data_IF_188454399162
#
_entry.id   IF_188454399162
#
_cell.length_a   1.000
_cell.length_b   1.000
_cell.length_c   1.000
_cell.angle_alpha   90.00
_cell.angle_beta   90.00
_cell.angle_gamma   90.00
#
_symmetry.space_group_name_H-M   'P 1'
#
loop_
_entity.id
_entity.type
_entity.pdbx_description
1 polymer ?
#
# COMPACT_ATOMS: atom_id res chain seq x y z
N UNK A 1 22.34 -8.61 12.06
CA UNK A 1 21.58 -7.87 11.02
C UNK A 1 20.53 -6.71 12.03
N UNK A 2 20.72 -5.56 11.17
CA UNK A 2 19.97 -4.55 11.93
C UNK A 2 18.36 -4.38 11.81
N UNK A 3 17.55 -3.45 12.09
CA UNK A 3 16.17 -3.50 11.90
C UNK A 3 15.63 -1.95 12.27
N UNK A 4 15.32 -1.33 11.27
CA UNK A 4 14.59 0.31 11.57
C UNK A 4 13.29 0.09 10.82
N UNK A 5 12.23 0.66 12.01
CA UNK A 5 11.44 0.51 12.48
C UNK A 5 10.59 2.35 11.70
N UNK A 6 10.04 2.54 11.00
CA UNK A 6 9.74 3.65 10.29
C UNK A 6 7.96 3.81 10.70
N UNK A 7 7.77 5.29 11.32
CA UNK A 7 6.25 5.61 11.66
C UNK A 7 6.15 6.49 11.03
N UNK A 8 5.36 7.20 9.94
CA UNK A 8 4.73 8.57 9.59
C UNK A 8 3.71 8.66 10.59
N UNK A 9 3.76 10.15 11.02
CA UNK A 9 2.93 10.51 12.04
C UNK A 9 1.98 11.97 11.55
N UNK A 10 0.75 11.80 11.51
CA UNK A 10 0.26 13.11 11.20
C UNK A 10 -1.61 13.01 11.71
N UNK A 11 -2.07 13.74 12.47
CA UNK A 11 -3.00 13.83 13.26
C UNK A 11 -3.76 12.52 13.84
N UNK A 12 -3.27 11.62 14.80
CA UNK A 12 -3.31 10.38 15.37
C UNK A 12 -3.19 10.68 16.50
N UNK A 13 -3.42 11.64 17.37
CA UNK A 13 -3.09 11.48 18.80
C UNK A 13 -3.99 10.52 19.43
N UNK A 14 -5.18 9.86 19.13
CA UNK A 14 -6.33 8.81 19.38
C UNK A 14 -5.43 7.16 18.83
N UNK A 15 -4.40 7.30 18.10
CA UNK A 15 -3.71 5.48 17.90
C UNK A 15 -2.62 6.02 17.87
N UNK A 16 -1.62 7.00 17.71
CA UNK A 16 -0.23 6.93 17.88
C UNK A 16 0.14 5.92 19.09
N UNK A 17 -0.01 6.35 20.15
CA UNK A 17 0.43 5.88 21.98
C UNK A 17 0.69 4.24 21.41
N UNK A 18 -1.00 3.48 21.28
CA UNK A 18 -0.83 2.49 20.94
C UNK A 18 -0.16 1.42 19.92
N UNK A 19 0.11 2.17 18.95
CA UNK A 19 1.22 2.01 17.93
C UNK A 19 2.44 1.79 18.28
N UNK A 20 2.95 2.50 18.86
CA UNK A 20 4.23 2.78 19.37
C UNK A 20 4.40 2.32 20.56
N UNK A 21 3.63 1.86 21.07
CA UNK A 21 3.14 0.90 22.56
C UNK A 21 3.74 -0.66 21.81
N UNK A 22 2.90 -1.14 20.78
CA UNK A 22 3.33 -2.48 20.14
C UNK A 22 4.23 -2.52 19.35
N UNK A 23 5.14 -1.48 18.71
CA UNK A 23 6.73 -1.75 18.72
C UNK A 23 7.69 -1.98 19.68
N UNK A 24 7.34 -1.05 20.80
CA UNK A 24 8.39 -0.80 21.72
C UNK A 24 8.10 -2.38 22.92
N UNK A 25 7.02 -2.81 22.71
CA UNK A 25 6.83 -4.59 23.19
C UNK A 25 7.03 -5.68 22.32
N UNK A 26 8.00 -5.62 21.28
CA UNK A 26 8.41 -6.31 20.36
C UNK A 26 9.29 -7.37 21.12
N UNK A 27 8.60 -9.07 20.75
CA UNK A 27 9.79 -10.06 21.30
C UNK A 27 11.68 -10.08 21.23
N UNK A 28 11.57 -9.52 19.58
CA UNK A 28 12.90 -9.35 18.90
C UNK A 28 12.90 -7.31 18.99
N UNK A 29 13.42 -6.30 19.93
CA UNK A 29 13.57 -5.48 20.05
C UNK A 29 14.19 -5.01 18.27
N UNK A 30 13.55 -3.14 18.08
CA UNK A 30 14.00 -2.91 16.73
C UNK A 30 14.94 -2.03 17.25
N UNK A 31 16.11 -1.93 16.19
CA UNK A 31 17.38 -1.63 16.40
C UNK A 31 17.40 0.24 16.56
N UNK A 32 16.63 0.33 15.44
CA UNK A 32 16.05 1.69 15.75
C UNK A 32 14.48 1.90 15.25
N UNK A 33 13.51 3.34 16.01
CA UNK A 33 12.40 3.32 15.70
C UNK A 33 12.54 5.21 15.53
N UNK A 34 12.38 5.30 14.16
CA UNK A 34 12.11 6.66 13.30
C UNK A 34 11.23 7.11 13.31
N UNK A 35 10.30 8.12 14.02
CA UNK A 35 9.17 8.99 13.73
C UNK A 35 9.41 9.93 13.33
N UNK A 36 8.24 10.55 12.33
CA UNK A 36 8.40 11.54 12.05
C UNK A 36 6.80 12.42 11.61
N UNK A 37 6.48 13.23 12.41
CA UNK A 37 5.63 14.27 12.91
C UNK A 37 5.54 15.43 11.56
N UNK A 38 4.58 14.82 10.87
CA UNK A 38 4.48 15.41 9.44
C UNK A 38 3.67 16.96 9.63
N UNK A 39 3.47 18.04 10.33
CA UNK A 39 3.09 19.06 10.66
C UNK A 39 1.76 18.89 11.77
N UNK A 40 1.76 17.80 12.31
CA UNK A 40 0.43 17.75 12.85
C UNK A 40 -0.51 19.29 13.69
N UNK A 41 -1.62 19.11 14.09
CA UNK A 41 -2.46 20.09 14.51
C UNK A 41 -3.59 19.79 15.52
N UNK A 42 -3.64 18.23 15.85
CA UNK A 42 -3.76 17.88 17.13
C UNK A 42 -2.83 17.74 18.48
N UNK A 43 -3.28 16.71 19.20
CA UNK A 43 -2.21 16.40 20.17
C UNK A 43 -1.21 15.12 19.92
N UNK A 44 -1.18 15.00 18.41
CA UNK A 44 -0.04 14.40 18.05
C UNK A 44 1.49 14.57 18.33
N UNK A 45 1.81 15.89 18.78
CA UNK A 45 3.41 16.28 18.87
C UNK A 45 3.56 15.87 20.88
N UNK A 46 2.60 16.48 21.36
CA UNK A 46 2.31 16.32 22.74
C UNK A 46 2.80 15.02 23.09
N UNK A 47 1.88 13.93 22.86
CA UNK A 47 2.25 12.36 22.92
C UNK A 47 3.62 12.09 22.34
N UNK A 48 3.65 12.58 21.12
CA UNK A 48 5.15 12.04 20.48
C UNK A 48 6.64 12.25 21.32
N UNK A 49 6.55 13.47 22.21
CA UNK A 49 7.41 14.33 22.95
C UNK A 49 7.55 13.32 24.30
N UNK A 50 6.46 12.49 24.78
CA UNK A 50 6.83 11.41 25.63
C UNK A 50 7.22 10.18 25.15
N UNK A 51 7.62 9.73 23.78
CA UNK A 51 8.58 8.88 23.56
C UNK A 51 10.21 9.24 23.45
N UNK A 52 10.22 10.87 23.31
CA UNK A 52 11.52 10.96 22.84
C UNK A 52 12.92 9.98 23.16
N UNK A 53 13.01 9.84 24.46
CA UNK A 53 13.72 8.69 24.83
C UNK A 53 14.03 7.36 24.45
N UNK A 54 13.05 6.78 24.01
CA UNK A 54 12.99 5.71 23.30
C UNK A 54 12.79 5.30 21.65
N UNK A 55 12.75 6.54 21.33
CA UNK A 55 12.28 6.73 19.64
C UNK A 55 13.00 7.99 18.96
N UNK A 56 13.34 7.77 17.88
CA UNK A 56 14.35 9.23 17.15
C UNK A 56 13.30 9.84 16.83
N UNK A 57 12.78 11.30 17.02
CA UNK A 57 11.84 12.33 16.57
C UNK A 57 12.06 13.02 15.28
N UNK A 58 11.37 13.08 14.25
CA UNK A 58 11.50 14.25 13.34
C UNK A 58 10.39 14.47 13.53
N UNK A 59 10.73 16.39 12.82
CA UNK A 59 9.28 17.10 12.33
C UNK A 59 9.29 17.94 11.46
N UNK A 60 8.67 18.18 10.52
CA UNK A 60 8.83 19.21 9.39
C UNK A 60 7.44 19.54 9.34
N UNK A 61 6.76 20.58 8.58
CA UNK A 61 5.83 21.11 7.68
C UNK A 61 5.08 20.19 7.23
N UNK A 62 3.75 19.62 7.32
CA UNK A 62 2.98 18.79 6.38
C UNK A 62 3.40 18.84 4.83
N UNK A 63 4.15 17.69 4.53
CA UNK A 63 4.50 17.41 3.00
C UNK A 63 3.83 15.93 2.04
N UNK A 64 3.23 15.57 2.76
CA UNK A 64 2.28 14.58 3.06
C UNK A 64 2.99 13.09 3.21
N UNK A 65 2.54 11.81 3.01
CA UNK A 65 2.69 10.66 3.26
C UNK A 65 3.81 10.03 2.36
N UNK A 66 3.91 10.51 1.41
CA UNK A 66 5.13 10.07 0.59
C UNK A 66 6.08 10.42 0.60
N UNK A 67 6.45 11.77 1.15
CA UNK A 67 7.36 12.59 1.37
C UNK A 67 8.00 12.30 2.92
N UNK A 68 7.30 11.99 3.96
CA UNK A 68 7.91 10.97 5.21
C UNK A 68 8.59 9.95 4.86
N UNK A 69 7.59 9.34 4.25
CA UNK A 69 8.06 7.69 3.99
C UNK A 69 9.78 7.91 3.28
N UNK A 70 9.86 8.69 2.29
CA UNK A 70 10.80 9.10 1.57
C UNK A 70 11.71 9.47 2.69
N UNK A 71 11.88 10.27 3.43
CA UNK A 71 12.90 11.04 4.45
C UNK A 71 12.87 9.97 5.72
N UNK A 72 12.19 9.21 6.02
CA UNK A 72 12.42 8.25 6.75
C UNK A 72 13.31 6.84 6.50
N UNK A 73 13.08 6.60 4.80
CA UNK A 73 14.17 5.77 4.40
C UNK A 73 15.84 6.07 4.10
N UNK A 74 15.43 7.52 4.14
CA UNK A 74 16.83 8.09 3.91
C UNK A 74 17.55 8.24 4.97
N UNK A 75 17.30 8.53 6.33
CA UNK A 75 17.95 8.22 7.62
C UNK A 75 17.91 6.97 8.22
N UNK A 76 16.91 5.89 7.65
CA UNK A 76 16.97 4.28 8.31
C UNK A 76 18.59 3.95 8.21
N UNK A 77 19.45 3.69 9.06
CA UNK A 77 20.81 2.80 8.91
C UNK A 77 20.58 1.36 9.27
N UNK A 78 19.04 0.42 9.54
CA UNK A 78 18.88 -0.59 9.33
C UNK A 78 19.15 -1.62 8.03
N UNK A 79 19.33 -2.64 7.93
CA UNK A 79 19.48 -3.66 6.37
C UNK A 79 18.27 -3.88 6.64
N UNK A 80 17.32 -3.89 7.22
CA UNK A 80 15.85 -4.42 7.60
C UNK A 80 15.24 -3.46 7.31
N UNK A 81 14.18 -2.52 6.15
CA UNK A 81 13.35 -1.32 6.74
C UNK A 81 11.76 -1.89 7.27
N UNK A 82 11.30 -1.50 8.25
CA UNK A 82 9.68 -2.04 8.39
C UNK A 82 9.07 -0.75 8.33
N UNK A 83 8.08 -0.81 8.00
CA UNK A 83 6.94 0.24 7.86
C UNK A 83 5.32 -0.12 9.07
N UNK A 84 5.55 0.81 9.78
CA UNK A 84 3.74 0.75 10.62
C UNK A 84 3.68 2.41 10.51
N UNK A 85 1.76 2.39 9.61
CA UNK A 85 1.28 3.00 10.22
C UNK A 85 0.71 3.64 11.23
N UNK A 86 0.31 5.04 11.61
CA UNK A 86 0.18 5.43 13.17
C UNK A 86 -1.13 5.22 13.88
N UNK A 87 -1.76 4.35 13.05
CA UNK A 87 -3.09 3.99 13.63
C UNK A 87 -3.07 2.17 13.62
N UNK A 88 -2.09 1.83 13.18
CA UNK A 88 -2.01 -0.09 13.26
C UNK A 88 -1.30 -0.58 13.92
N UNK A 89 -1.16 -1.56 14.53
CA UNK A 89 -0.87 -2.39 15.81
C UNK A 89 0.11 -3.91 15.34
N UNK A 90 1.12 -3.92 15.76
CA UNK A 90 2.12 -5.06 15.42
C UNK A 90 1.78 -6.45 16.96
N UNK A 91 1.55 -7.24 15.94
CA UNK A 91 1.76 -8.62 17.17
C UNK A 91 3.46 -8.55 17.82
N UNK A 92 3.39 -8.81 19.27
CA UNK A 92 4.67 -8.75 19.67
C UNK A 92 5.90 -9.89 18.86
N UNK A 93 5.22 -10.38 18.04
CA UNK A 93 6.50 -11.47 17.34
C UNK A 93 6.56 -10.95 16.07
N UNK A 94 6.54 -9.58 15.43
CA UNK A 94 6.35 -9.59 14.13
C UNK A 94 7.87 -9.51 13.42
N UNK A 95 8.88 -8.37 14.20
CA UNK A 95 10.05 -8.35 13.95
C UNK A 95 10.81 -9.35 14.23
N UNK A 96 10.82 -10.39 15.12
CA UNK A 96 11.10 -11.42 15.15
C UNK A 96 10.55 -12.37 13.83
N UNK A 97 9.54 -12.44 13.33
CA UNK A 97 9.15 -13.56 12.11
C UNK A 97 9.78 -12.85 10.73
N UNK A 98 10.23 -11.41 11.25
CA UNK A 98 10.76 -10.77 9.50
C UNK A 98 11.77 -10.84 9.45
N UNK A 99 12.94 -10.63 10.58
CA UNK A 99 13.92 -11.10 10.67
C UNK A 99 14.41 -12.89 10.24
N UNK A 100 13.56 -13.74 10.60
CA UNK A 100 14.07 -15.00 10.15
C UNK A 100 13.72 -15.25 8.97
N UNK A 101 12.23 -14.54 7.87
CA UNK A 101 12.26 -14.48 6.66
C UNK A 101 13.27 -13.62 5.61
N UNK A 102 13.82 -12.95 6.21
CA UNK A 102 14.88 -12.00 5.54
C UNK A 102 16.13 -12.96 6.00
N UNK A 103 16.35 -13.50 6.71
CA UNK A 103 17.57 -14.65 6.64
C UNK A 103 17.59 -15.59 5.76
N UNK A 104 16.38 -16.32 5.83
CA UNK A 104 15.95 -17.56 5.21
C UNK A 104 15.76 -17.46 3.70
N UNK A 105 15.49 -16.17 3.02
CA UNK A 105 15.37 -15.48 1.76
C UNK A 105 15.79 -14.48 1.05
N UNK A 106 17.23 -14.58 1.52
CA UNK A 106 17.86 -13.47 1.04
C UNK A 106 18.26 -12.65 -0.67
N UNK A 107 17.18 -13.82 -1.00
CA UNK A 107 16.52 -13.00 -2.65
C UNK A 107 15.51 -12.40 -3.04
N UNK A 108 14.86 -12.46 -2.18
CA UNK A 108 13.28 -11.64 -1.91
C UNK A 108 13.82 -9.66 -1.35
N UNK A 109 13.47 -9.23 -2.31
CA UNK A 109 12.98 -7.74 -2.20
C UNK A 109 11.93 -7.19 -1.09
N UNK A 110 11.06 -7.89 -1.01
CA UNK A 110 10.60 -7.40 0.39
C UNK A 110 9.35 -8.63 1.03
N UNK A 111 9.05 -8.49 2.24
CA UNK A 111 8.08 -9.51 3.36
C UNK A 111 7.01 -9.04 3.92
N UNK A 112 5.99 -9.79 3.45
CA UNK A 112 4.72 -9.00 3.90
C UNK A 112 4.41 -10.52 4.84
N UNK A 113 3.45 -10.06 6.17
CA UNK A 113 3.01 -10.80 6.95
C UNK A 113 1.12 -10.73 6.86
N UNK A 114 0.40 -11.50 6.99
CA UNK A 114 -0.85 -11.62 7.45
C UNK A 114 -1.36 -10.69 8.46
N UNK A 115 -2.53 -9.94 8.48
CA UNK A 115 -3.43 -8.52 9.23
C UNK A 115 -4.52 -9.54 9.22
N UNK A 116 -4.79 -9.11 10.34
CA UNK A 116 -6.21 -9.01 10.72
C UNK A 116 -7.11 -7.53 10.86
N UNK A 117 -8.32 -7.73 10.21
CA UNK A 117 -8.94 -6.11 10.54
C UNK A 117 -9.47 -5.73 11.67
N UNK A 118 -9.49 -4.71 12.09
CA UNK A 118 -10.18 -4.38 13.86
C UNK A 118 -10.79 -2.93 13.88
N UNK A 119 -11.86 -2.71 14.49
CA UNK A 119 -12.35 -1.55 15.14
C UNK A 119 -12.17 -0.74 16.10
N UNK A 120 -11.83 0.52 16.46
CA UNK A 120 -11.90 0.93 17.96
C UNK A 120 -10.45 2.13 17.71
N UNK A 121 -10.28 2.64 18.78
CA UNK A 121 -8.95 3.45 19.13
C UNK A 121 -8.35 3.02 19.98
N UNK A 122 -8.46 1.51 20.91
CA UNK A 122 -7.75 1.00 21.46
C UNK A 122 -6.92 0.13 21.16
N UNK A 123 -6.56 -0.75 22.24
CA UNK A 123 -5.20 -1.62 22.08
C UNK A 123 -6.25 -3.41 21.23
N UNK A 124 -5.63 -4.03 20.42
CA UNK A 124 -5.81 -5.30 19.94
C UNK A 124 -5.68 -6.37 20.87
N UNK A 125 -6.17 -7.42 21.42
CA UNK A 125 -5.80 -8.42 22.30
C UNK A 125 -5.62 -9.55 21.24
N UNK A 126 -4.59 -10.02 21.50
CA UNK A 126 -4.18 -11.01 20.41
C UNK A 126 -4.41 -12.37 21.07
N UNK A 127 -5.58 -12.67 20.61
CA UNK A 127 -6.12 -14.21 20.81
C UNK A 127 -5.14 -15.11 20.75
N UNK A 128 -4.42 -15.67 22.21
CA UNK A 128 -3.75 -16.74 22.46
C UNK A 128 -2.26 -16.60 22.06
N UNK A 129 -1.31 -17.67 22.91
CA UNK A 129 0.03 -17.61 22.71
C UNK A 129 0.41 -17.84 21.19
N UNK A 130 -0.70 -18.90 20.14
CA UNK A 130 -0.31 -19.08 19.02
C UNK A 130 -0.56 -18.18 17.94
N UNK A 131 -1.31 -17.27 18.61
CA UNK A 131 -1.36 -16.07 17.86
C UNK A 131 0.00 -15.53 16.91
N UNK A 132 -0.35 -15.49 15.77
CA UNK A 132 1.11 -14.99 14.87
C UNK A 132 2.44 -15.95 14.85
N UNK A 133 2.25 -17.06 14.87
CA UNK A 133 3.48 -18.25 14.43
C UNK A 133 3.06 -19.46 13.76
N UNK A 134 1.68 -19.87 13.33
CA UNK A 134 1.25 -20.85 12.71
C UNK A 134 0.84 -20.68 11.25
N UNK A 135 1.63 -19.51 10.20
CA UNK A 135 1.20 -19.54 9.16
C UNK A 135 2.57 -19.92 8.29
N UNK A 136 1.98 -20.16 7.05
CA UNK A 136 2.68 -20.64 5.54
C UNK A 136 3.64 -19.37 5.13
N UNK A 137 4.72 -20.45 4.64
CA UNK A 137 5.81 -18.90 3.86
C UNK A 137 5.45 -19.24 2.52
N UNK A 138 5.65 -18.24 1.67
CA UNK A 138 5.69 -18.09 0.15
C UNK A 138 6.71 -17.42 -0.47
N UNK A 139 7.30 -18.11 -1.73
CA UNK A 139 8.11 -17.03 -2.15
C UNK A 139 7.27 -16.88 -3.24
N UNK A 140 7.34 -16.01 -3.50
CA UNK A 140 5.93 -15.55 -4.60
C UNK A 140 6.80 -14.38 -5.97
N UNK A 141 6.89 -15.40 -7.02
CA UNK A 141 7.89 -14.93 -8.03
C UNK A 141 7.45 -13.60 -8.25
N UNK A 142 8.05 -12.20 -8.73
CA UNK A 142 7.76 -10.93 -9.32
C UNK A 142 6.37 -10.68 -9.99
N UNK A 143 6.32 -11.51 -11.46
CA UNK A 143 5.23 -11.68 -11.82
C UNK A 143 3.72 -11.47 -11.07
N UNK A 144 3.98 -12.63 -10.48
CA UNK A 144 2.81 -13.12 -9.49
C UNK A 144 2.62 -12.40 -8.25
N UNK A 145 3.33 -11.58 -7.78
CA UNK A 145 3.42 -10.79 -7.25
C UNK A 145 2.56 -9.17 -7.60
N UNK A 146 3.05 -9.02 -8.73
CA UNK A 146 2.38 -7.58 -9.58
C UNK A 146 1.20 -8.20 -10.12
N UNK A 147 0.97 -9.45 -10.54
CA UNK A 147 -0.80 -9.72 -10.69
C UNK A 147 -1.49 -9.68 -9.47
N UNK A 148 -1.26 -9.94 -8.64
CA UNK A 148 -2.03 -10.53 -7.38
C UNK A 148 -2.23 -9.27 -6.78
N UNK A 149 -1.07 -8.20 -6.70
CA UNK A 149 -1.35 -7.12 -6.20
C UNK A 149 -2.17 -5.93 -6.99
N UNK A 150 -2.13 -6.19 -8.09
CA UNK A 150 -3.04 -5.21 -9.43
C UNK A 150 -4.76 -5.97 -9.08
N UNK A 151 -4.47 -7.01 -9.08
CA UNK A 151 -6.03 -7.68 -8.72
C UNK A 151 -6.71 -7.58 -7.46
N UNK A 152 -6.17 -7.14 -6.57
CA UNK A 152 -6.55 -6.92 -5.09
C UNK A 152 -6.95 -8.39 -4.52
N UNK A 153 -6.03 -9.09 -5.45
CA UNK A 153 -6.12 -10.37 -4.39
C UNK A 153 -5.28 -11.50 -3.80
N UNK A 154 -4.36 -10.61 -3.03
CA UNK A 154 -3.90 -10.82 -1.89
C UNK A 154 -3.68 -10.02 -0.80
N UNK A 155 -2.46 -10.03 -0.03
CA UNK A 155 -2.19 -9.50 0.96
C UNK A 155 -1.14 -8.14 0.99
N UNK A 156 -1.21 -7.70 0.21
CA UNK A 156 -0.64 -6.98 0.00
C UNK A 156 -0.58 -5.60 -0.22
N UNK A 157 -1.71 -4.72 0.49
CA UNK A 157 -2.23 -3.35 0.22
C UNK A 157 -2.26 -2.43 1.04
N UNK A 158 -1.07 -3.05 2.27
CA UNK A 158 -0.62 -2.06 3.02
C UNK A 158 0.62 -1.98 3.28
N UNK A 159 1.58 -0.83 3.63
CA UNK A 159 3.21 -1.17 3.72
C UNK A 159 2.86 -1.08 5.89
N UNK A 160 2.04 -1.19 6.52
CA UNK A 160 2.34 -1.77 7.83
C UNK A 160 2.23 -3.22 8.02
N UNK A 161 2.38 -3.86 6.90
CA UNK A 161 2.88 -5.60 7.14
C UNK A 161 3.97 -6.06 6.34
N UNK A 162 4.51 -4.58 5.85
CA UNK A 162 5.77 -5.30 4.90
C UNK A 162 7.02 -4.44 5.31
N UNK A 163 8.24 -5.27 5.23
CA UNK A 163 9.79 -4.71 5.71
C UNK A 163 10.01 -4.77 3.71
N UNK A 164 11.04 -4.22 3.90
CA UNK A 164 12.29 -3.64 2.55
C UNK A 164 13.76 -3.87 3.16
N UNK A 165 14.53 -4.57 2.59
CA UNK A 165 15.61 -4.50 2.57
C UNK A 165 16.23 -3.30 2.29
N UNK A 166 17.39 -2.72 3.11
CA UNK A 166 17.35 -1.46 2.51
C UNK A 166 18.26 -1.01 1.23
N UNK A 167 19.04 -2.20 0.44
CA UNK A 167 19.51 -2.91 -0.44
C UNK A 167 18.67 -2.76 -1.77
N UNK A 168 17.24 -2.58 -1.23
CA UNK A 168 16.29 -2.46 -2.81
C UNK A 168 15.99 -1.25 -2.71
N UNK A 169 16.14 -0.48 -1.69
CA UNK A 169 15.64 0.95 -2.27
C UNK A 169 16.92 1.79 -2.59
N UNK A 170 17.73 0.85 -3.13
CA UNK A 170 18.95 2.21 -3.75
C UNK A 170 18.49 1.38 -5.18
N UNK A 171 17.68 0.60 -5.52
CA UNK A 171 17.48 -0.11 -6.92
C UNK A 171 15.87 0.19 -7.29
N UNK A 172 15.39 0.91 -6.38
CA UNK A 172 13.90 1.74 -6.71
C UNK A 172 14.33 3.37 -6.98
N UNK A 173 14.87 3.88 -6.41
CA UNK A 173 15.71 5.19 -6.79
C UNK A 173 15.36 6.34 -5.81
N UNK A 174 15.69 6.95 -6.01
CA UNK A 174 15.84 8.31 -4.92
C UNK A 174 14.16 8.63 -4.40
N UNK A 175 13.36 8.05 -4.55
CA UNK A 175 11.99 8.70 -4.26
C UNK A 175 11.26 7.41 -4.55
N UNK A 176 11.12 6.32 -3.76
CA UNK A 176 10.25 5.22 -3.82
C UNK A 176 9.01 5.30 -3.83
N UNK A 177 8.76 6.32 -3.31
CA UNK A 177 7.02 6.67 -2.79
C UNK A 177 6.82 8.19 -3.80
N UNK A 178 5.70 8.08 -4.56
CA UNK A 178 4.70 9.53 -4.96
C UNK A 178 4.22 10.08 -4.51
N UNK A 179 3.78 11.16 -4.30
CA UNK A 179 3.33 11.98 -3.52
C UNK A 179 1.79 11.68 -4.78
N UNK A 180 0.95 10.93 -4.27
CA UNK A 180 -0.40 11.37 -5.21
C UNK A 180 -1.48 10.34 -4.54
N UNK A 181 -1.43 10.02 -3.43
CA UNK A 181 -2.52 9.02 -2.16
C UNK A 181 -2.68 7.95 -2.89
N UNK A 182 -1.29 6.90 -3.78
CA UNK A 182 -1.66 5.82 -4.08
C UNK A 182 -0.25 5.08 -4.29
N UNK A 183 0.64 5.96 -3.15
CA UNK A 183 2.04 5.78 -3.42
C UNK A 183 2.78 4.74 -3.03
N UNK A 184 1.79 3.67 -1.95
CA UNK A 184 2.31 2.53 -1.76
C UNK A 184 2.10 1.65 -3.16
N UNK A 185 0.99 2.14 -4.12
CA UNK A 185 0.97 1.16 -5.55
C UNK A 185 2.12 1.52 -6.48
N UNK A 186 2.73 2.28 -6.08
CA UNK A 186 3.90 3.32 -7.02
C UNK A 186 5.24 2.58 -6.45
N UNK A 187 5.33 2.22 -5.12
CA UNK A 187 6.10 1.36 -4.64
C UNK A 187 6.33 -0.10 -4.67
N UNK A 188 5.35 -0.55 -4.93
CA UNK A 188 4.73 -1.76 -4.89
C UNK A 188 4.77 -2.62 -6.40
N UNK A 189 4.40 -1.73 -7.42
CA UNK A 189 5.34 -1.90 -8.88
C UNK A 189 6.40 -1.70 -8.93
N UNK A 190 7.30 -0.85 -8.50
CA UNK A 190 8.94 -1.15 -8.16
C UNK A 190 8.93 -2.34 -8.06
N UNK A 191 8.85 -2.55 -6.62
CA UNK A 191 9.22 -3.67 -6.39
C UNK A 191 9.22 -5.14 -7.14
N UNK A 192 8.30 -4.83 -7.99
CA UNK A 192 7.94 -6.02 -8.58
C UNK A 192 8.80 -5.84 -10.25
N UNK A 193 9.80 -5.07 -10.23
CA UNK A 193 10.80 -4.70 -11.09
C UNK A 193 12.44 -5.32 -10.70
N UNK A 194 12.11 -5.29 -8.93
CA UNK A 194 13.36 -5.48 -8.81
C UNK A 194 13.44 -7.26 -8.42
N UNK A 195 12.51 -8.05 -8.00
CA UNK A 195 12.97 -9.05 -7.60
C UNK A 195 11.62 -9.84 -7.26
N UNK A 196 11.82 -11.35 -6.18
CA UNK A 196 10.31 -11.89 -5.68
C UNK A 196 10.39 -11.18 -4.20
N UNK A 197 9.17 -11.61 -3.56
CA UNK A 197 8.95 -11.41 -2.20
C UNK A 197 8.25 -12.70 -1.91
N UNK A 198 8.32 -12.52 -0.73
CA UNK A 198 7.62 -13.53 0.61
C UNK A 198 6.58 -13.44 1.06
N UNK A 199 5.51 -13.77 1.52
CA UNK A 199 4.81 -13.46 2.41
C UNK A 199 4.46 -14.49 3.06
N UNK A 200 4.37 -14.31 4.71
CA UNK A 200 3.88 -15.08 5.50
C UNK A 200 2.32 -15.07 5.90
N UNK A 201 1.60 -16.08 6.16
CA UNK A 201 -0.10 -15.65 6.16
C UNK A 201 0.05 -15.89 7.64
N UNK A 202 0.65 -15.52 8.73
CA UNK A 202 0.85 -15.50 10.27
C UNK A 202 0.10 -14.16 10.45
N UNK A 203 -1.22 -13.74 10.83
CA UNK A 203 -1.93 -12.54 11.43
C UNK A 203 -0.78 -12.17 12.41
N UNK A 204 0.31 -11.33 11.80
CA UNK A 204 1.36 -10.21 12.90
C UNK A 204 0.91 -9.11 12.87
N UNK A 205 -0.55 -8.68 12.32
CA UNK A 205 -0.80 -6.83 12.22
C UNK A 205 -2.13 -6.77 12.54
N UNK A 206 -2.32 -5.92 13.46
CA UNK A 206 -4.33 -5.59 13.62
C UNK A 206 -4.18 -4.09 12.84
N UNK A 207 -4.91 -4.39 11.61
CA UNK A 207 -4.97 -3.49 10.38
C UNK A 207 -6.27 -2.48 11.14
N UNK A 208 -5.94 -1.32 11.47
CA UNK A 208 -7.23 -0.40 11.62
C UNK A 208 -7.99 -0.02 10.83
N UNK A 209 -9.39 -0.20 10.97
CA UNK A 209 -10.82 0.03 9.78
C UNK A 209 -11.37 1.65 10.44
N UNK A 210 -11.17 2.83 10.10
CA UNK A 210 -12.11 3.72 10.31
C UNK A 210 -12.70 4.49 8.95
N UNK A 211 -13.98 4.78 9.62
CA UNK A 211 -14.62 5.29 8.63
C UNK A 211 -14.18 6.68 7.70
N UNK A 212 -13.26 7.55 8.30
CA UNK A 212 -12.41 8.87 7.69
C UNK A 212 -11.23 8.26 6.79
N UNK A 213 -11.12 6.90 6.51
CA UNK A 213 -9.82 6.25 5.91
C UNK A 213 -9.83 6.50 4.29
N UNK A 214 -9.25 7.61 3.74
CA UNK A 214 -8.49 7.78 2.53
C UNK A 214 -8.98 6.69 1.61
N UNK A 215 -8.59 5.24 2.03
CA UNK A 215 -8.98 4.15 1.44
C UNK A 215 -10.54 3.70 0.94
N UNK A 216 -11.66 4.28 1.41
CA UNK A 216 -12.94 4.47 1.49
C UNK A 216 -13.49 5.22 0.34
N UNK A 217 -12.57 6.22 -0.41
CA UNK A 217 -12.92 6.83 -1.36
C UNK A 217 -12.73 6.69 -2.83
N UNK A 218 -13.54 5.91 -3.61
CA UNK A 218 -13.24 5.33 -4.36
C UNK A 218 -13.44 6.10 -5.85
N UNK A 219 -13.65 7.77 -5.68
CA UNK A 219 -13.72 8.45 -6.94
C UNK A 219 -12.32 8.95 -7.03
N UNK A 220 -11.48 9.43 -5.62
CA UNK A 220 -10.47 9.49 -5.34
C UNK A 220 -9.40 8.61 -6.28
N UNK A 221 -9.12 7.65 -5.21
CA UNK A 221 -8.39 6.41 -6.01
C UNK A 221 -8.03 6.29 -7.35
N UNK A 222 -9.02 5.76 -8.38
CA UNK A 222 -9.26 5.11 -9.34
C UNK A 222 -8.68 6.07 -10.11
N UNK A 223 -8.71 7.90 -10.34
CA UNK A 223 -7.80 8.57 -11.09
C UNK A 223 -6.14 8.47 -10.88
N UNK A 224 -5.88 8.51 -9.27
CA UNK A 224 -4.75 8.17 -9.01
C UNK A 224 -4.17 7.13 -8.92
N UNK A 225 -4.84 5.87 -9.32
CA UNK A 225 -4.25 4.81 -9.94
C UNK A 225 -3.79 4.42 -11.06
N UNK A 226 -4.83 5.21 -12.09
CA UNK A 226 -4.23 5.48 -13.50
C UNK A 226 -2.66 6.32 -13.48
N UNK A 227 -2.96 7.69 -12.92
CA UNK A 227 -1.70 7.96 -12.59
C UNK A 227 -0.32 7.52 -12.30
N UNK A 228 -0.50 6.75 -11.37
CA UNK A 228 0.57 5.85 -10.92
C UNK A 228 1.41 5.03 -12.67
N UNK A 229 0.31 4.44 -12.83
CA UNK A 229 0.80 3.69 -14.02
C UNK A 229 1.20 4.78 -15.39
N UNK A 230 0.81 5.60 -15.33
CA UNK A 230 1.57 6.71 -15.82
C UNK A 230 2.74 7.28 -15.58
N UNK A 231 3.12 7.08 -15.08
CA UNK A 231 4.44 7.67 -14.38
C UNK A 231 5.73 6.16 -14.44
N UNK A 232 4.74 4.71 -14.75
CA UNK A 232 5.73 4.05 -14.05
C UNK A 232 5.38 3.88 -15.49
N UNK A 233 5.13 3.72 -16.74
CA UNK A 233 5.48 3.25 -17.97
C UNK A 233 6.39 2.91 -18.99
N UNK A 234 7.15 4.46 -18.71
CA UNK A 234 8.66 4.04 -19.39
C UNK A 234 9.77 3.69 -18.38
N UNK A 235 9.55 3.90 -16.92
CA UNK A 235 10.31 2.71 -16.27
C UNK A 235 10.25 1.19 -16.89
N UNK A 236 8.67 0.68 -17.31
CA UNK A 236 8.51 -0.66 -17.13
C UNK A 236 9.43 -1.23 -18.44
N UNK A 237 8.74 -0.09 -19.58
CA UNK A 237 8.66 -0.29 -21.09
C UNK A 237 10.60 -0.77 -20.94
N UNK A 238 11.17 0.01 -20.26
CA UNK A 238 13.50 0.07 -20.54
C UNK A 238 13.61 -0.96 -19.50
N UNK A 239 13.10 -1.22 -18.39
CA UNK A 239 13.42 -2.95 -17.63
C UNK A 239 12.26 -3.71 -17.34
N UNK A 240 11.31 -3.98 -17.42
CA UNK A 240 10.82 -5.04 -17.48
C UNK A 240 10.98 -6.10 -18.19
N UNK A 241 10.97 -7.27 -18.52
CA UNK A 241 10.81 -8.48 -18.66
C UNK A 241 9.24 -8.37 -19.80
N UNK A 242 9.31 -9.14 -20.76
CA UNK A 242 8.13 -9.36 -21.85
C UNK A 242 6.84 -9.78 -21.21
N UNK A 243 6.89 -10.56 -20.30
CA UNK A 243 5.65 -11.12 -19.81
C UNK A 243 5.17 -9.97 -18.40
N UNK A 244 6.02 -9.14 -17.73
CA UNK A 244 5.86 -8.34 -16.76
C UNK A 244 5.49 -7.40 -17.31
N UNK A 245 5.88 -6.87 -18.68
CA UNK A 245 5.56 -5.51 -18.88
C UNK A 245 4.39 -5.60 -19.67
N UNK A 246 3.81 -7.36 -20.16
CA UNK A 246 2.25 -7.67 -20.53
C UNK A 246 1.54 -7.40 -19.75
N UNK A 247 1.89 -7.98 -18.20
CA UNK A 247 1.38 -7.51 -17.18
C UNK A 247 1.18 -6.72 -16.70
N UNK A 248 1.95 -5.55 -16.94
CA UNK A 248 1.59 -3.92 -16.35
C UNK A 248 0.78 -3.58 -17.30
N UNK A 249 0.66 -3.77 -18.88
CA UNK A 249 -0.12 -3.21 -20.13
C UNK A 249 -1.50 -3.78 -19.31
N UNK A 250 -1.52 -4.74 -19.44
CA UNK A 250 -3.36 -5.24 -19.18
C UNK A 250 -3.85 -4.74 -17.89
N UNK A 251 -2.70 -4.81 -16.47
CA UNK A 251 -3.38 -3.87 -15.57
C UNK A 251 -3.68 -2.57 -16.09
N UNK A 252 -2.41 -1.93 -16.28
CA UNK A 252 -2.82 -0.35 -16.71
C UNK A 252 -4.23 -0.09 -17.59
N UNK A 253 -4.28 -0.92 -18.45
CA UNK A 253 -5.69 -0.91 -19.31
C UNK A 253 -6.55 -0.95 -18.53
N UNK A 254 -6.75 -2.11 -17.61
CA UNK A 254 -7.70 -2.39 -16.80
C UNK A 254 -8.24 -1.25 -15.79
N UNK A 255 -7.17 -0.38 -14.67
CA UNK A 255 -7.61 0.83 -14.59
C UNK A 255 -7.85 1.96 -14.40
N UNK A 256 -7.32 2.05 -16.38
CA UNK A 256 -8.49 2.94 -17.26
C UNK A 256 -9.66 2.54 -17.94
N UNK A 257 -10.19 1.59 -17.39
CA UNK A 257 -11.41 1.04 -17.66
C UNK A 257 -11.95 1.20 -16.33
N UNK A 258 -11.99 0.28 -15.54
CA UNK A 258 -11.86 1.17 -14.12
C UNK A 258 -12.51 2.85 -13.84
N UNK A 259 -11.49 3.73 -14.06
CA UNK A 259 -11.85 5.04 -13.67
C UNK A 259 -12.94 5.50 -15.01
N UNK A 260 -12.68 5.16 -16.15
CA UNK A 260 -14.15 5.51 -17.09
C UNK A 260 -15.13 5.12 -16.67
N UNK A 261 -15.14 4.48 -15.96
CA UNK A 261 -16.98 3.38 -16.02
C UNK A 261 -16.96 4.66 -14.22
N UNK A 262 -16.49 5.28 -13.73
CA UNK A 262 -16.73 6.03 -12.34
C UNK A 262 -16.52 7.42 -12.76
N UNK A 263 -16.09 7.90 -13.87
CA UNK A 263 -16.49 9.02 -14.83
C UNK A 263 -17.64 9.24 -15.52
N UNK A 264 -18.36 7.94 -16.20
CA UNK A 264 -19.82 7.99 -16.54
C UNK A 264 -20.74 7.96 -15.73
N UNK A 265 -20.31 7.53 -14.38
CA UNK A 265 -21.06 7.66 -13.39
C UNK A 265 -21.16 8.66 -12.94
N UNK A 266 -20.17 9.56 -12.98
CA UNK A 266 -20.24 11.06 -12.27
C UNK A 266 -20.59 12.26 -13.22
N UNK A 267 -21.06 11.40 -14.70
CA UNK A 267 -21.65 12.39 -15.22
C UNK A 267 -20.29 13.12 -15.98
N UNK A 268 -19.23 12.73 -16.44
CA UNK A 268 -17.91 12.77 -17.32
C UNK A 268 -17.66 12.14 -18.55
N UNK A 269 -18.88 11.90 -19.20
CA UNK A 269 -18.51 11.40 -20.49
C UNK A 269 -17.49 11.10 -21.57
N UNK A 270 -17.04 12.79 -21.54
CA UNK A 270 -16.23 13.16 -22.52
C UNK A 270 -14.38 12.74 -22.46
N UNK A 271 -14.48 12.47 -21.28
CA UNK A 271 -13.34 12.12 -20.29
C UNK A 271 -13.16 10.56 -19.71
N UNK A 272 -14.55 9.87 -19.71
CA UNK A 272 -14.55 8.25 -19.94
C UNK A 272 -13.88 7.74 -20.98
N UNK A 273 -14.36 8.58 -22.27
CA UNK A 273 -14.21 7.83 -23.61
C UNK A 273 -12.63 7.86 -23.94
N UNK A 274 -12.44 9.62 -23.56
CA UNK A 274 -10.63 9.72 -23.88
C UNK A 274 -9.92 8.17 -22.37
N UNK A 275 -10.16 8.03 -21.53
CA UNK A 275 -9.57 6.90 -20.59
C UNK A 275 -10.08 5.44 -21.28
N UNK A 276 -10.57 5.61 -22.51
CA UNK A 276 -11.03 3.93 -23.28
C UNK A 276 -10.39 4.24 -24.11
N UNK A 277 -10.19 5.22 -25.18
CA UNK A 277 -9.32 5.06 -25.89
C UNK A 277 -8.13 5.12 -25.52
N UNK A 278 -7.53 5.47 -24.43
CA UNK A 278 -6.00 5.33 -24.13
C UNK A 278 -5.82 3.96 -23.93
N UNK A 279 -7.03 3.16 -23.43
CA UNK A 279 -6.98 1.75 -22.56
C UNK A 279 -6.91 0.92 -23.99
N UNK A 280 -7.10 0.94 -25.05
CA UNK A 280 -6.90 0.24 -26.57
C UNK A 280 -5.36 0.54 -26.71
N UNK A 281 -5.33 1.92 -26.85
CA UNK A 281 -3.53 2.29 -27.08
C UNK A 281 -2.55 1.19 -26.68
N UNK A 282 -2.76 1.35 -25.13
CA UNK A 282 -2.14 0.93 -24.40
C UNK A 282 -1.94 -0.72 -24.05
N UNK A 283 -2.78 -1.44 -24.96
CA UNK A 283 -2.78 -3.13 -24.73
C UNK A 283 -2.89 -3.54 -25.93
N UNK A 284 -1.60 -4.07 -26.03
CA UNK A 284 -1.24 -5.70 -26.88
C UNK A 284 -2.47 -6.72 -27.01
N UNK A 285 -3.41 -6.64 -25.75
CA UNK A 285 -3.99 -7.90 -25.72
C UNK A 285 -5.22 -7.96 -26.57
N UNK A 286 -5.86 -8.82 -27.49
CA UNK A 286 -7.17 -8.58 -28.08
C UNK A 286 -8.17 -8.65 -27.09
N UNK A 287 -8.25 -9.44 -25.65
CA UNK A 287 -9.46 -9.49 -24.94
C UNK A 287 -9.74 -8.02 -24.54
N UNK A 288 -8.48 -7.56 -24.06
CA UNK A 288 -8.34 -6.52 -23.21
C UNK A 288 -8.92 -5.56 -24.12
N UNK A 289 -8.43 -5.23 -25.63
CA UNK A 289 -8.95 -4.32 -26.29
C UNK A 289 -10.23 -4.48 -26.41
N UNK A 290 -10.97 -5.61 -27.09
CA UNK A 290 -12.26 -5.89 -26.84
C UNK A 290 -13.18 -5.35 -26.07
N UNK A 291 -12.59 -5.83 -24.41
CA UNK A 291 -13.72 -4.88 -23.52
C UNK A 291 -13.28 -3.58 -23.58
N UNK A 292 -12.70 -2.96 -23.86
CA UNK A 292 -12.57 -1.29 -23.97
C UNK A 292 -13.49 -1.19 -25.08
N UNK A 293 -13.18 -1.13 -26.31
CA UNK A 293 -14.13 -0.71 -27.31
C UNK A 293 -15.06 -1.41 -27.04
N UNK A 294 -15.81 -2.00 -26.69
CA UNK A 294 -17.40 -2.78 -26.48
C UNK A 294 -17.76 -1.82 -24.84
N UNK A 295 -17.55 -1.49 -23.86
CA UNK A 295 -17.30 -0.29 -23.05
C UNK A 295 -17.28 1.44 -23.48
N UNK A 296 -16.34 1.73 -24.83
CA UNK A 296 -16.59 3.19 -25.41
C UNK A 296 -17.53 2.89 -25.92
N UNK A 297 -18.58 1.87 -26.95
CA UNK A 297 -19.41 1.69 -27.62
C UNK A 297 -21.20 2.28 -26.57
N UNK A 298 -21.02 1.64 -25.31
CA UNK A 298 -21.57 2.25 -24.18
C UNK A 298 -22.15 3.20 -23.99
N UNK A 299 -20.78 3.94 -24.10
CA UNK A 299 -20.37 5.38 -24.01
C UNK A 299 -21.60 6.35 -24.43
N UNK A 300 -21.77 5.82 -25.81
CA UNK A 300 -22.60 6.82 -27.09
C UNK A 300 -23.80 6.09 -27.04
N UNK A 301 -24.55 5.36 -26.28
CA UNK A 301 -26.03 4.75 -25.99
C UNK A 301 -26.82 6.05 -25.33
N UNK A 302 -27.83 6.21 -25.71
CA UNK A 302 -29.34 7.33 -24.41
C UNK A 302 -28.65 6.35 -23.00
N UNK A 303 -29.04 7.49 -22.28
CA UNK A 303 -29.17 7.13 -20.78
C UNK A 303 -30.34 5.87 -20.42
N UNK A 304 -31.19 5.73 -21.10
CA UNK A 304 -31.55 4.56 -20.91
C UNK A 304 -31.55 3.45 -21.10
N UNK A 305 -30.49 3.25 -22.23
CA UNK A 305 -29.71 2.28 -22.79
C UNK A 305 -28.36 2.05 -22.15
N UNK A 306 -27.74 2.66 -21.20
CA UNK A 306 -26.45 2.74 -20.66
C UNK A 306 -26.91 1.63 -19.67
N UNK A 307 -25.86 0.73 -19.49
CA UNK A 307 -25.60 0.09 -18.19
C UNK A 307 -25.63 1.08 -17.01
N UNK A 308 -25.92 0.51 -15.32
CA UNK A 308 -25.59 1.18 -14.23
C UNK A 308 -24.61 1.39 -13.98
N UNK A 309 -23.69 2.47 -14.22
CA UNK A 309 -22.40 3.55 -13.84
C UNK A 309 -22.05 3.55 -12.36
N UNK A 310 -20.55 3.14 -11.96
CA UNK A 310 -20.34 3.44 -10.45
C UNK A 310 -20.39 4.89 -10.34
N UNK A 311 -21.07 5.37 -8.70
CA UNK A 311 -20.85 6.41 -8.72
C UNK A 311 -19.94 7.03 -7.89
N UNK A 312 -19.06 6.43 -7.47
CA UNK A 312 -18.11 6.58 -6.34
C UNK A 312 -18.17 6.47 -4.72
N UNK A 313 -19.34 6.17 -4.78
CA UNK A 313 -19.90 6.05 -2.96
C UNK A 313 -19.77 4.77 -2.73
N UNK A 314 -19.05 3.84 -2.09
CA UNK A 314 -19.38 2.71 -1.44
C UNK A 314 -19.97 2.94 -0.09
N UNK A 315 -21.05 2.82 0.34
CA UNK A 315 -21.69 2.47 1.47
C UNK A 315 -20.86 1.76 2.39
N UNK A 316 -20.18 2.28 3.40
CA UNK A 316 -19.35 1.96 4.62
C UNK A 316 -20.51 0.71 4.94
N UNK A 317 -19.89 -0.54 5.18
CA UNK A 317 -20.54 -1.73 5.98
C UNK A 317 -19.65 -1.78 6.77
N UNK A 318 -19.89 -1.31 7.70
CA UNK A 318 -19.31 -0.92 9.29
C UNK A 318 -20.50 -1.78 9.98
N UNK A 319 -20.13 -2.72 10.83
CA UNK A 319 -21.49 -3.35 11.35
C UNK A 319 -22.19 -2.31 12.15
N UNK A 320 -23.43 -2.46 11.93
CA UNK A 320 -24.69 -1.93 12.62
C UNK A 320 -24.54 -2.85 14.08
N UNK A 321 -23.55 -3.80 14.50
CA UNK A 321 -23.88 -4.14 15.97
C UNK A 321 -22.28 -4.25 16.08
N UNK A 322 -21.81 -3.05 17.22
CA UNK A 322 -21.07 -3.31 17.95
C UNK A 322 -22.13 -2.23 19.53
#
# INVERSE_FOLDING_TARGET
MKVSVLVPAYNCASTIRSTLDSVLQQTDPADEILVMNDGSTDETPLILESYKDRVTLYSQPNRGIANVRNELVARATGDLISFLDSDDLWHPKYLEVQRNLFQEHPEAVAFWAGHINFYGNGEYEWEGESSGTGGTVELIPALDFFTRYNRATGPFSCFSYCCVPRRVFGELGNEPFKEMGAEDSYCCSLLALVGPVVYCSAELVAYRLRKESLSNDHSWTFGRWVHVFELLEERFEETAGPELLSAFQMAFASKRRSYAKLLMGTGKPSEARAQLLQSVHNSANPISIAKSLSMLILTYLPRPLQPSWPTGHRKWKGSENV
#
